data_IF_430503484133
#
_entry.id   IF_430503484133
#
_cell.length_a   1.000
_cell.length_b   1.000
_cell.length_c   1.000
_cell.angle_alpha   90.00
_cell.angle_beta   90.00
_cell.angle_gamma   90.00
#
_symmetry.space_group_name_H-M   'P 1'
#
loop_
_entity.id
_entity.type
_entity.pdbx_description
1 polymer ?
#
# COMPACT_ATOMS: atom_id res chain seq x y z
N UNK A 1 42.06 -5.48 -3.51
CA UNK A 1 41.89 -6.65 -3.95
C UNK A 1 41.92 -7.38 -5.22
N UNK A 2 43.06 -8.29 -4.99
CA UNK A 2 43.60 -8.90 -6.69
C UNK A 2 43.06 -10.08 -6.45
N UNK A 3 43.01 -10.48 -7.64
CA UNK A 3 42.27 -11.81 -7.99
C UNK A 3 43.50 -12.87 -7.27
N UNK A 4 42.79 -13.67 -7.46
CA UNK A 4 43.70 -15.01 -6.89
C UNK A 4 44.39 -15.53 -8.23
N UNK A 5 45.15 -16.28 -8.11
CA UNK A 5 45.61 -17.02 -9.17
C UNK A 5 45.01 -18.24 -10.01
N UNK A 6 44.95 -17.65 -11.31
CA UNK A 6 44.18 -18.36 -11.82
C UNK A 6 42.75 -17.36 -12.42
N UNK A 7 42.49 -16.12 -11.29
CA UNK A 7 41.49 -15.67 -11.35
C UNK A 7 41.08 -14.90 -12.38
N UNK A 8 40.24 -14.49 -13.04
CA UNK A 8 40.22 -13.25 -13.78
C UNK A 8 39.88 -11.70 -13.20
N UNK A 9 40.80 -10.35 -13.64
CA UNK A 9 40.69 -9.42 -12.93
C UNK A 9 39.22 -8.85 -13.65
N UNK A 10 38.46 -8.52 -15.15
CA UNK A 10 37.65 -7.99 -15.55
C UNK A 10 37.14 -9.20 -16.75
N UNK A 11 36.33 -9.54 -17.16
CA UNK A 11 35.89 -10.02 -18.50
C UNK A 11 34.65 -9.27 -19.04
N UNK A 12 35.18 -9.42 -19.87
CA UNK A 12 34.35 -8.34 -21.41
C UNK A 12 33.76 -9.43 -22.38
N UNK A 13 32.16 -9.09 -22.74
CA UNK A 13 31.42 -10.13 -23.68
C UNK A 13 32.27 -11.37 -23.33
N UNK A 14 32.70 -12.22 -22.20
CA UNK A 14 32.67 -13.42 -22.11
C UNK A 14 31.52 -13.61 -20.84
N UNK A 15 31.25 -15.47 -20.99
CA UNK A 15 30.70 -15.43 -19.84
C UNK A 15 30.70 -16.87 -19.27
N UNK A 16 30.70 -16.98 -17.87
CA UNK A 16 31.26 -18.68 -17.23
C UNK A 16 30.31 -19.64 -17.05
N UNK A 17 29.27 -19.44 -17.61
CA UNK A 17 27.78 -20.21 -17.26
C UNK A 17 27.93 -21.33 -17.86
N UNK A 18 29.14 -21.87 -18.80
CA UNK A 18 29.60 -22.87 -19.00
C UNK A 18 30.55 -24.09 -18.46
N UNK A 19 30.79 -23.37 -16.95
CA UNK A 19 32.66 -23.71 -16.29
C UNK A 19 32.63 -25.10 -16.77
N UNK A 20 33.60 -25.67 -17.14
CA UNK A 20 34.94 -24.33 -17.09
C UNK A 20 35.58 -24.06 -18.12
N UNK A 21 34.38 -23.82 -19.14
CA UNK A 21 35.13 -23.64 -20.22
C UNK A 21 34.17 -21.63 -20.20
N UNK A 22 35.61 -21.06 -20.68
CA UNK A 22 34.40 -19.70 -20.77
C UNK A 22 34.39 -19.89 -22.37
N UNK A 23 33.17 -18.76 -22.98
CA UNK A 23 32.39 -18.76 -24.13
C UNK A 23 32.01 -17.25 -24.39
N UNK A 24 31.92 -16.97 -25.33
CA UNK A 24 31.28 -15.53 -25.58
C UNK A 24 29.89 -15.38 -25.53
N UNK A 25 29.75 -14.48 -24.63
CA UNK A 25 27.88 -13.69 -24.62
C UNK A 25 27.26 -14.19 -25.74
N UNK A 26 26.17 -14.68 -25.51
CA UNK A 26 25.35 -14.83 -26.60
C UNK A 26 24.73 -13.23 -27.13
N UNK A 27 24.63 -13.03 -28.71
CA UNK A 27 23.80 -12.38 -29.11
C UNK A 27 22.64 -11.80 -28.30
N UNK A 28 22.75 -10.50 -28.38
CA UNK A 28 21.29 -9.80 -27.18
C UNK A 28 20.10 -9.78 -28.33
N UNK A 29 19.37 -9.87 -28.07
CA UNK A 29 18.23 -9.85 -29.11
C UNK A 29 16.96 -9.12 -28.62
N UNK A 30 16.19 -8.41 -29.87
CA UNK A 30 15.12 -8.03 -29.14
C UNK A 30 13.91 -8.68 -28.81
N UNK A 31 13.65 -8.50 -27.44
CA UNK A 31 12.72 -9.77 -26.84
C UNK A 31 11.23 -9.14 -27.15
N UNK A 32 11.35 -7.59 -27.44
CA UNK A 32 9.61 -7.23 -27.78
C UNK A 32 9.99 -5.80 -28.25
N UNK A 33 9.00 -5.41 -28.91
CA UNK A 33 9.10 -3.83 -29.22
C UNK A 33 7.57 -3.38 -28.79
N UNK A 34 7.85 -1.49 -27.76
CA UNK A 34 6.83 -1.38 -27.05
C UNK A 34 6.64 -0.17 -28.04
N UNK A 35 5.53 0.07 -28.36
CA UNK A 35 5.17 1.62 -29.36
C UNK A 35 5.09 2.69 -27.47
N UNK A 36 4.97 2.53 -27.44
CA UNK A 36 4.96 3.28 -25.71
C UNK A 36 4.92 3.13 -24.58
N UNK A 37 6.12 2.89 -24.29
CA UNK A 37 7.00 2.26 -22.79
C UNK A 37 6.99 3.16 -22.17
N UNK A 38 5.89 3.08 -20.77
CA UNK A 38 5.92 3.15 -19.50
C UNK A 38 6.79 3.23 -18.66
N UNK A 39 7.30 2.04 -18.27
CA UNK A 39 8.49 1.24 -17.33
C UNK A 39 8.88 0.10 -17.87
N UNK A 40 9.70 -0.40 -16.97
CA UNK A 40 10.73 -1.60 -17.40
C UNK A 40 10.83 -2.41 -15.73
N UNK A 41 9.98 -3.32 -15.26
CA UNK A 41 10.61 -3.81 -14.00
C UNK A 41 10.79 -5.41 -14.43
N UNK A 42 12.02 -5.82 -13.33
CA UNK A 42 12.11 -7.30 -13.74
C UNK A 42 12.17 -7.82 -12.13
N UNK A 43 11.10 -8.33 -11.73
CA UNK A 43 10.58 -9.60 -10.54
C UNK A 43 11.12 -10.63 -10.87
N UNK A 44 9.87 -12.02 -10.57
CA UNK A 44 10.13 -13.22 -10.98
C UNK A 44 9.58 -13.87 -11.98
N UNK A 45 8.96 -12.61 -12.93
CA UNK A 45 8.59 -12.43 -14.33
C UNK A 45 8.79 -10.99 -15.07
N UNK A 46 8.65 -10.41 -16.22
CA UNK A 46 8.73 -9.27 -16.74
C UNK A 46 7.70 -8.24 -16.34
N UNK A 47 7.30 -6.88 -15.47
CA UNK A 47 6.83 -6.34 -15.87
C UNK A 47 6.67 -5.05 -16.60
N UNK A 48 5.76 -4.31 -17.60
CA UNK A 48 6.25 -3.34 -18.25
C UNK A 48 4.53 -2.93 -17.94
N UNK A 49 5.00 -1.49 -18.27
CA UNK A 49 3.55 -0.65 -19.45
C UNK A 49 4.21 -0.56 -20.50
N UNK A 50 2.81 -0.63 -21.33
CA UNK A 50 3.07 0.17 -22.76
C UNK A 50 1.61 0.67 -22.59
N UNK A 51 1.49 1.95 -23.22
CA UNK A 51 0.58 2.97 -22.90
C UNK A 51 -0.48 3.18 -21.43
N UNK A 52 -1.45 2.66 -21.58
CA UNK A 52 -2.21 2.38 -20.15
C UNK A 52 -2.31 1.28 -19.56
N UNK A 53 -1.47 0.10 -20.27
CA UNK A 53 -1.60 -0.96 -20.02
C UNK A 53 -0.84 -1.70 -19.25
N UNK A 54 -0.50 -2.48 -18.14
CA UNK A 54 0.03 -2.69 -16.93
C UNK A 54 0.10 -4.04 -17.45
N UNK A 55 1.39 -4.80 -18.13
CA UNK A 55 1.87 -6.08 -18.28
C UNK A 55 2.44 -6.97 -17.09
N UNK A 56 2.05 -7.97 -16.86
CA UNK A 56 3.27 -9.21 -16.19
C UNK A 56 3.32 -10.62 -16.67
N UNK A 57 4.23 -10.98 -17.11
CA UNK A 57 4.57 -12.50 -17.45
C UNK A 57 4.38 -12.81 -19.26
N UNK A 58 3.70 -11.29 -19.57
CA UNK A 58 3.44 -11.58 -21.08
C UNK A 58 2.20 -11.01 -21.04
N UNK A 59 1.16 -11.02 -20.09
CA UNK A 59 -0.29 -11.07 -19.82
C UNK A 59 -1.02 -9.80 -19.48
N UNK A 60 -1.56 -8.75 -19.97
CA UNK A 60 -2.20 -8.07 -19.43
C UNK A 60 -2.74 -8.14 -17.67
N UNK A 61 -2.60 -6.82 -16.99
CA UNK A 61 -3.17 -7.20 -15.82
C UNK A 61 -3.95 -5.91 -15.10
N UNK A 62 -4.03 -5.29 -15.88
CA UNK A 62 -4.48 -4.12 -15.49
C UNK A 62 -4.52 -2.98 -16.18
N UNK A 63 -4.76 -1.50 -15.77
CA UNK A 63 -4.90 -0.31 -16.53
C UNK A 63 -4.11 0.50 -15.56
N UNK A 64 -3.36 1.46 -15.96
CA UNK A 64 -2.76 2.44 -15.60
C UNK A 64 -3.02 3.76 -16.26
N UNK A 65 -2.60 4.94 -15.79
CA UNK A 65 -2.58 6.22 -16.67
C UNK A 65 -1.16 6.40 -17.42
N UNK A 66 -0.96 6.91 -18.57
CA UNK A 66 -0.12 6.69 -19.46
C UNK A 66 1.10 7.55 -18.76
N UNK A 67 2.25 7.10 -19.62
CA UNK A 67 3.51 8.17 -18.99
C UNK A 67 4.57 7.17 -17.80
N UNK A 68 5.49 7.93 -17.28
CA UNK A 68 6.61 7.29 -16.80
C UNK A 68 5.88 6.27 -15.66
N UNK A 69 6.39 5.13 -15.34
CA UNK A 69 6.07 4.54 -13.98
C UNK A 69 7.92 4.21 -13.33
N UNK A 70 7.21 3.95 -12.44
CA UNK A 70 8.35 3.60 -11.08
C UNK A 70 7.27 2.76 -10.51
N UNK A 71 8.71 1.39 -10.28
CA UNK A 71 8.28 0.35 -9.41
C UNK A 71 8.90 -0.43 -7.91
N UNK A 72 8.69 -0.59 -7.48
CA UNK A 72 9.33 -1.82 -6.28
C UNK A 72 7.90 -2.76 -6.22
N UNK A 73 8.87 -4.12 -5.22
CA UNK A 73 8.39 -5.35 -5.00
C UNK A 73 8.68 -5.36 -3.67
N UNK A 74 7.21 -5.54 -3.09
CA UNK A 74 7.51 -5.72 -1.78
C UNK A 74 6.63 -7.45 -1.45
N UNK A 75 7.20 -8.24 -0.63
CA UNK A 75 6.52 -9.58 -0.74
C UNK A 75 5.81 -10.46 -1.92
N UNK A 76 4.60 -10.30 -1.92
CA UNK A 76 3.79 -10.54 -3.23
C UNK A 76 3.51 -9.61 -4.16
N UNK A 77 3.76 -8.19 -3.77
CA UNK A 77 3.08 -6.86 -4.33
C UNK A 77 3.97 -6.24 -5.25
N UNK A 78 3.87 -5.52 -6.23
CA UNK A 78 4.77 -4.91 -7.29
C UNK A 78 3.57 -3.82 -7.49
N UNK A 79 4.28 -2.99 -6.83
CA UNK A 79 4.10 -1.29 -6.93
C UNK A 79 4.04 -0.61 -7.97
N UNK A 80 3.00 0.23 -8.29
CA UNK A 80 3.48 0.94 -9.56
C UNK A 80 2.83 2.55 -9.31
N UNK A 81 3.89 3.39 -9.33
CA UNK A 81 3.86 4.61 -9.07
C UNK A 81 3.99 5.68 -10.39
N UNK A 82 3.30 6.87 -10.47
CA UNK A 82 2.37 7.72 -9.58
C UNK A 82 1.37 7.34 -9.69
N UNK A 83 0.84 6.17 -10.05
CA UNK A 83 -0.76 5.24 -10.08
C UNK A 83 -1.02 4.82 -8.63
N UNK A 84 -0.78 4.73 -7.92
CA UNK A 84 -0.34 3.86 -6.50
C UNK A 84 -1.67 3.00 -6.46
N UNK A 85 -1.09 2.23 -7.53
CA UNK A 85 -1.86 0.63 -8.19
C UNK A 85 -0.83 -0.59 -7.34
N UNK A 86 -1.26 -1.69 -7.48
CA UNK A 86 -0.24 -2.84 -6.83
C UNK A 86 -0.86 -4.34 -8.08
N UNK A 87 -0.32 -4.87 -8.06
CA UNK A 87 -0.48 -6.13 -8.36
C UNK A 87 0.72 -7.30 -7.52
N UNK A 88 -0.71 -8.52 -7.07
CA UNK A 88 -0.23 -9.26 -6.38
C UNK A 88 0.23 -10.75 -7.52
N UNK A 89 1.62 -10.69 -7.31
CA UNK A 89 2.16 -12.04 -8.43
C UNK A 89 1.69 -13.08 -8.15
N UNK A 90 1.12 -13.40 -6.81
CA UNK A 90 0.68 -14.49 -6.36
C UNK A 90 -0.85 -14.52 -6.36
N UNK A 91 -2.09 -13.84 -6.05
CA UNK A 91 -3.40 -13.80 -6.20
C UNK A 91 -3.81 -13.43 -7.27
N UNK A 92 -3.12 -12.79 -8.07
CA UNK A 92 -3.52 -12.19 -9.60
C UNK A 92 -4.21 -10.88 -9.22
N UNK A 93 -4.57 -10.43 -8.49
CA UNK A 93 -5.04 -9.73 -7.61
C UNK A 93 -4.39 -7.92 -7.90
N UNK A 94 -5.39 -7.15 -8.99
CA UNK A 94 -4.52 -6.03 -9.76
C UNK A 94 -5.85 -4.95 -8.69
N UNK A 95 -4.82 -3.74 -7.99
CA UNK A 95 -5.55 -2.97 -7.46
C UNK A 95 -5.28 -1.43 -6.67
N UNK A 96 -5.82 -0.81 -6.36
CA UNK A 96 -5.24 0.51 -5.90
C UNK A 96 -4.66 0.43 -4.60
N UNK A 97 -3.94 0.98 -3.90
CA UNK A 97 -3.10 1.34 -2.43
C UNK A 97 -4.28 2.25 -1.86
N UNK A 98 -5.13 2.94 -2.32
CA UNK A 98 -5.76 4.09 -1.80
C UNK A 98 -7.30 3.23 -2.12
N UNK A 99 -8.15 3.62 -1.34
CA UNK A 99 -9.24 3.58 -0.62
C UNK A 99 -10.05 4.39 -0.01
N UNK A 100 -11.34 4.97 -0.64
CA UNK A 100 -12.01 6.00 -0.12
C UNK A 100 -13.72 5.45 0.27
N UNK A 101 -14.52 5.96 1.25
CA UNK A 101 -15.80 5.38 1.17
C UNK A 101 -15.73 7.16 1.72
N UNK A 102 -17.33 7.52 1.05
CA UNK A 102 -18.00 8.50 1.37
C UNK A 102 -19.70 8.53 1.29
N UNK A 103 -20.21 9.11 2.83
CA UNK A 103 -21.26 9.09 2.97
C UNK A 103 -22.12 10.37 3.84
N UNK A 104 -23.18 10.15 4.54
CA UNK A 104 -23.71 11.50 5.17
C UNK A 104 -23.51 11.27 6.34
N UNK A 105 -23.93 9.94 7.04
CA UNK A 105 -23.94 9.57 8.31
C UNK A 105 -22.93 8.83 8.84
N UNK A 106 -22.14 8.74 9.83
CA UNK A 106 -21.37 8.32 10.68
C UNK A 106 -21.82 8.00 12.13
N UNK A 107 -21.97 7.09 12.57
CA UNK A 107 -22.42 6.37 13.97
C UNK A 107 -20.52 6.23 15.18
N UNK A 108 -20.71 7.42 15.83
CA UNK A 108 -19.25 6.79 16.54
C UNK A 108 -19.78 5.87 17.98
N UNK A 109 -19.08 5.08 18.72
CA UNK A 109 -19.15 4.37 19.76
C UNK A 109 -17.75 4.72 20.55
N UNK A 110 -18.04 4.56 21.86
CA UNK A 110 -16.38 4.46 22.66
C UNK A 110 -17.21 3.32 23.78
N UNK A 111 -16.61 2.27 24.08
CA UNK A 111 -16.05 1.30 24.82
C UNK A 111 -15.09 1.12 25.44
N UNK A 112 -15.17 0.53 26.76
CA UNK A 112 -14.36 0.17 27.58
C UNK A 112 -13.45 -1.16 27.19
N UNK A 113 -12.25 -0.65 27.28
CA UNK A 113 -10.93 -1.47 26.20
C UNK A 113 -10.63 -2.48 26.42
N UNK A 114 -11.07 -3.04 27.89
CA UNK A 114 -11.22 -4.59 28.44
C UNK A 114 -12.31 -5.28 29.42
N UNK A 115 -13.68 -4.43 29.29
CA UNK A 115 -14.71 -4.71 29.21
C UNK A 115 -15.99 -5.23 27.90
N UNK A 116 -15.14 -6.55 27.41
CA UNK A 116 -16.26 -7.10 26.71
C UNK A 116 -15.58 -6.34 25.35
N UNK A 117 -14.98 -6.57 24.58
CA UNK A 117 -13.78 -6.15 23.39
C UNK A 117 -14.92 -5.95 22.26
N UNK A 118 -15.81 -6.62 22.09
CA UNK A 118 -16.81 -6.50 20.95
C UNK A 118 -17.65 -5.54 20.72
N UNK A 119 -17.94 -4.67 21.61
CA UNK A 119 -18.48 -3.29 21.48
C UNK A 119 -17.69 -2.20 21.75
N UNK A 120 -16.43 -2.12 21.90
CA UNK A 120 -15.71 -0.75 22.39
C UNK A 120 -15.07 0.08 21.08
N UNK A 121 -15.38 1.15 20.56
CA UNK A 121 -14.52 2.02 19.82
C UNK A 121 -14.69 1.69 18.23
N UNK A 122 -16.02 2.17 17.74
CA UNK A 122 -16.68 1.39 16.67
C UNK A 122 -16.76 2.97 15.51
N UNK A 123 -17.31 3.02 14.37
CA UNK A 123 -18.11 3.27 13.13
C UNK A 123 -18.48 2.65 12.58
N UNK A 124 -20.08 2.96 12.84
CA UNK A 124 -20.89 1.90 12.04
C UNK A 124 -21.52 3.01 10.76
N UNK A 125 -21.75 2.49 9.99
CA UNK A 125 -22.68 3.35 8.88
C UNK A 125 -23.46 2.05 7.83
N UNK A 126 -25.20 1.89 8.20
CA UNK A 126 -25.46 1.14 7.99
C UNK A 126 -25.89 0.99 6.56
N UNK A 127 -25.76 0.07 5.92
CA UNK A 127 -25.66 -0.82 4.49
C UNK A 127 -24.39 -0.96 4.04
N UNK A 128 -23.60 -0.45 4.20
CA UNK A 128 -21.88 -0.37 4.47
C UNK A 128 -21.49 -1.76 4.50
N UNK A 129 -20.67 -2.70 3.92
CA UNK A 129 -19.99 -3.32 3.85
C UNK A 129 -18.56 -2.91 3.78
N UNK A 130 -17.89 -2.30 5.13
CA UNK A 130 -16.89 -1.65 5.30
C UNK A 130 -15.82 -2.77 4.65
N UNK A 131 -15.73 -4.39 4.77
CA UNK A 131 -14.75 -4.83 4.35
C UNK A 131 -15.13 -4.67 2.31
N UNK A 132 -15.27 -4.22 1.64
CA UNK A 132 -15.30 -3.73 0.19
C UNK A 132 -14.18 -2.39 -0.01
N UNK A 133 -13.92 -1.74 1.15
CA UNK A 133 -12.92 -0.86 1.37
C UNK A 133 -11.91 -0.75 2.25
N UNK A 134 -11.78 -1.75 3.44
CA UNK A 134 -10.63 -1.43 4.28
C UNK A 134 -10.69 -3.01 4.81
N UNK A 135 -9.15 -3.28 5.25
CA UNK A 135 -9.18 -4.53 6.26
C UNK A 135 -9.21 -4.47 7.60
N UNK A 136 -8.81 -5.03 8.49
CA UNK A 136 -8.02 -4.88 9.90
C UNK A 136 -6.61 -4.72 9.58
N UNK A 137 -5.81 -3.83 10.54
CA UNK A 137 -4.65 -3.24 10.39
C UNK A 137 -4.36 -1.99 9.47
N UNK A 138 -5.65 -1.80 8.78
CA UNK A 138 -5.46 -0.33 7.89
C UNK A 138 -5.86 0.61 8.72
N UNK A 139 -4.99 2.01 8.73
CA UNK A 139 -5.02 3.20 8.88
C UNK A 139 -5.70 4.04 8.41
N UNK A 140 -7.10 4.70 8.74
CA UNK A 140 -8.31 5.13 8.32
C UNK A 140 -7.86 6.61 8.31
N UNK A 141 -8.10 7.78 7.78
CA UNK A 141 -8.03 8.97 7.92
C UNK A 141 -9.89 9.21 7.91
N UNK A 142 -10.46 9.75 8.90
CA UNK A 142 -11.78 10.06 9.13
C UNK A 142 -11.83 11.70 8.84
N UNK A 143 -12.63 11.79 8.17
CA UNK A 143 -13.29 13.61 7.86
C UNK A 143 -14.32 14.30 7.44
N UNK A 144 -14.65 15.76 7.49
CA UNK A 144 -16.02 15.80 7.30
C UNK A 144 -16.81 15.66 8.79
N UNK A 145 -15.92 15.49 9.83
CA UNK A 145 -16.65 15.99 11.61
C UNK A 145 -16.97 17.37 11.51
N UNK A 146 -18.18 17.64 12.04
CA UNK A 146 -17.88 19.50 12.13
C UNK A 146 -18.32 19.29 13.69
N UNK A 147 -19.15 19.17 14.16
CA UNK A 147 -19.59 19.35 15.89
C UNK A 147 -18.54 18.11 16.74
N UNK A 148 -17.83 17.62 16.66
CA UNK A 148 -16.55 16.83 17.03
C UNK A 148 -15.21 16.98 15.87
N UNK A 149 -14.87 17.86 15.80
CA UNK A 149 -13.66 18.32 15.39
C UNK A 149 -13.14 16.92 15.21
N UNK A 150 -12.53 16.73 16.46
CA UNK A 150 -11.64 15.84 17.11
C UNK A 150 -11.63 14.52 16.78
N UNK A 151 -12.58 14.29 16.27
CA UNK A 151 -13.61 12.77 15.29
C UNK A 151 -12.72 12.65 14.13
N UNK A 152 -12.11 13.65 13.10
CA UNK A 152 -11.35 14.07 11.94
C UNK A 152 -9.76 13.72 12.59
N UNK A 153 -9.58 12.43 12.46
CA UNK A 153 -8.47 11.44 12.97
C UNK A 153 -7.87 10.53 11.88
N UNK A 154 -7.06 9.99 12.16
CA UNK A 154 -6.25 8.43 11.42
C UNK A 154 -6.06 7.60 12.66
N UNK A 155 -7.52 6.73 13.04
CA UNK A 155 -7.40 5.62 13.62
C UNK A 155 -6.61 4.20 12.85
N UNK A 156 -6.61 3.20 13.57
CA UNK A 156 -5.90 1.90 13.27
C UNK A 156 -7.26 0.89 13.42
N UNK A 157 -7.67 0.47 12.30
CA UNK A 157 -8.99 -0.90 12.57
C UNK A 157 -8.36 -2.37 12.74
N UNK A 158 -8.86 -2.24 13.66
CA UNK A 158 -8.27 -3.83 14.76
C UNK A 158 -9.26 -4.39 13.92
N UNK A 159 -10.35 -4.43 13.72
CA UNK A 159 -11.50 -5.70 12.79
C UNK A 159 -12.63 -4.74 12.15
N UNK A 160 -12.93 -5.44 11.31
CA UNK A 160 -14.42 -5.25 10.99
C UNK A 160 -15.19 -6.50 10.59
N UNK A 161 -17.21 -6.15 11.03
CA UNK A 161 -18.14 -6.78 11.01
C UNK A 161 -19.04 -6.06 10.30
N UNK A 162 -19.08 -6.70 9.03
CA UNK A 162 -20.21 -5.94 8.17
C UNK A 162 -20.43 -4.22 8.27
N UNK A 163 -21.07 -3.72 9.09
CA UNK A 163 -21.32 -2.25 8.73
C UNK A 163 -20.52 -1.23 9.78
N UNK A 164 -19.65 -2.39 10.68
CA UNK A 164 -18.89 -1.35 11.92
C UNK A 164 -17.55 -2.26 11.55
N UNK A 165 -16.76 -1.11 11.48
CA UNK A 165 -15.42 -0.78 12.17
C UNK A 165 -14.63 -0.83 13.64
N UNK A 166 -14.19 -1.71 13.97
CA UNK A 166 -13.56 -1.63 15.23
C UNK A 166 -12.10 -1.10 15.85
N UNK A 167 -11.92 -0.47 16.64
CA UNK A 167 -10.36 0.53 16.32
C UNK A 167 -9.86 -0.07 17.81
N UNK A 168 -8.63 0.46 18.00
CA UNK A 168 -7.87 -0.28 19.17
C UNK A 168 -7.67 0.07 20.40
N UNK A 169 -8.72 1.69 20.33
CA UNK A 169 -8.41 2.94 21.48
C UNK A 169 -9.38 3.35 21.72
N UNK A 170 -10.06 3.70 22.92
CA UNK A 170 -11.17 5.21 23.07
C UNK A 170 -10.69 6.40 22.20
N UNK A 171 -11.52 6.74 20.97
CA UNK A 171 -10.46 7.65 20.13
C UNK A 171 -11.20 8.42 19.89
N UNK A 172 -12.94 8.06 19.87
CA UNK A 172 -13.70 9.17 19.48
C UNK A 172 -14.12 9.98 20.58
N UNK A 173 -14.76 11.04 20.51
CA UNK A 173 -15.58 12.38 21.01
C UNK A 173 -16.87 12.14 20.80
N UNK A 174 -17.91 11.71 21.86
CA UNK A 174 -19.29 11.45 21.90
C UNK A 174 -20.13 12.41 22.45
N UNK A 175 -21.49 12.68 22.70
CA UNK A 175 -21.78 13.69 23.20
C UNK A 175 -21.99 12.90 25.09
N UNK A 176 -21.90 14.22 25.82
CA UNK A 176 -22.00 14.00 26.84
C UNK A 176 -20.84 13.16 28.07
N UNK A 177 -20.70 13.74 29.10
CA UNK A 177 -19.59 13.31 30.13
C UNK A 177 -20.01 11.51 30.52
N UNK A 178 -21.08 11.71 30.84
CA UNK A 178 -21.76 10.23 31.36
C UNK A 178 -22.81 9.62 31.01
N UNK A 179 -22.61 8.29 30.03
CA UNK A 179 -23.13 7.64 29.92
C UNK A 179 -23.77 7.40 28.04
N UNK A 180 -23.77 8.41 27.75
CA UNK A 180 -23.63 8.39 25.89
C UNK A 180 -23.02 7.52 25.62
N UNK A 181 -23.41 6.16 25.03
CA UNK A 181 -22.13 5.11 24.60
C UNK A 181 -21.91 5.50 22.91
N UNK A 182 -23.10 6.55 22.36
CA UNK A 182 -22.94 6.82 20.90
C UNK A 182 -23.07 8.13 20.93
N UNK A 183 -22.86 8.70 19.50
CA UNK A 183 -23.06 9.20 18.76
C UNK A 183 -22.85 9.22 16.99
N UNK A 184 -23.95 10.32 16.16
CA UNK A 184 -24.07 10.26 15.23
C UNK A 184 -23.65 11.42 14.38
N UNK A 185 -22.88 11.72 13.95
CA UNK A 185 -22.10 13.09 12.71
C UNK A 185 -23.25 12.67 11.97
N UNK A 186 -23.60 13.95 11.16
CA UNK A 186 -24.27 14.11 9.49
C UNK A 186 -23.51 15.10 9.28
N UNK A 187 -23.07 14.42 7.76
CA UNK A 187 -22.54 15.53 6.82
C UNK A 187 -21.67 14.95 5.46
N UNK A 188 -21.04 15.52 5.18
CA UNK A 188 -19.87 15.11 4.10
C UNK A 188 -18.80 14.46 4.61
N UNK A 189 -19.35 13.59 4.94
CA UNK A 189 -18.32 12.20 5.54
C UNK A 189 -17.58 11.47 4.71
N UNK A 190 -15.87 11.55 5.28
CA UNK A 190 -15.08 10.61 4.33
C UNK A 190 -14.26 9.15 5.36
N UNK A 191 -14.17 8.20 4.82
CA UNK A 191 -12.96 7.29 5.21
C UNK A 191 -12.20 7.00 4.31
N UNK A 192 -10.94 7.01 4.47
CA UNK A 192 -9.80 6.92 3.37
C UNK A 192 -8.40 6.29 3.69
N UNK A 193 -8.26 5.81 3.10
CA UNK A 193 -6.55 5.19 3.17
C UNK A 193 -5.94 5.51 2.01
N UNK A 194 -4.52 6.44 2.24
CA UNK A 194 -3.90 7.26 1.83
C UNK A 194 -2.90 6.68 1.66
N UNK A 195 -2.08 7.08 0.64
CA UNK A 195 -0.68 6.70 0.20
C UNK A 195 -0.12 8.24 0.06
N UNK A 196 1.39 8.95 0.55
CA UNK A 196 1.68 9.45 -0.03
C UNK A 196 2.27 9.84 -1.46
N UNK A 197 1.94 10.80 -1.84
CA UNK A 197 2.52 11.49 -3.68
C UNK A 197 3.96 11.16 -3.04
N UNK A 198 4.72 10.25 -3.95
CA UNK A 198 6.09 9.50 -4.01
C UNK A 198 6.63 9.77 -5.39
N UNK A 199 7.79 10.70 -5.39
CA UNK A 199 8.71 10.53 -6.25
C UNK A 199 9.96 9.35 -7.27
N UNK A 200 9.91 9.02 -5.77
CA UNK A 200 10.95 8.06 -5.92
C UNK A 200 10.53 6.64 -4.61
N UNK A 201 11.05 5.64 -5.31
CA UNK A 201 10.40 4.83 -4.24
C UNK A 201 11.24 3.05 -4.39
N UNK A 202 11.61 2.42 -3.23
CA UNK A 202 12.30 1.75 -3.01
C UNK A 202 11.69 0.72 -2.00
N UNK A 203 12.28 -0.78 -1.95
CA UNK A 203 12.11 -1.29 -0.85
C UNK A 203 13.70 -2.21 -0.18
N UNK A 204 13.56 -1.57 1.06
CA UNK A 204 14.49 -1.85 1.77
C UNK A 204 13.87 -2.76 3.28
N UNK A 205 14.30 -4.35 3.63
CA UNK A 205 14.22 -4.61 4.74
C UNK A 205 13.16 -4.77 5.29
N UNK A 206 12.38 -5.20 4.24
CA UNK A 206 10.31 -5.41 3.90
C UNK A 206 9.86 -4.02 4.13
N UNK A 207 10.15 -2.90 3.85
CA UNK A 207 9.38 -1.89 3.74
C UNK A 207 9.89 -1.38 2.63
N UNK A 208 8.54 -0.44 2.40
CA UNK A 208 8.57 0.40 1.10
C UNK A 208 9.34 2.08 1.46
N UNK A 209 10.47 2.18 1.20
CA UNK A 209 10.84 3.67 1.78
C UNK A 209 10.38 4.44 0.15
N UNK A 210 10.15 6.02 0.37
CA UNK A 210 10.00 6.92 -0.35
C UNK A 210 10.04 8.26 -0.07
N UNK A 211 10.11 9.14 -0.90
CA UNK A 211 10.24 10.77 -1.01
C UNK A 211 9.51 11.44 -1.88
N UNK A 212 8.54 12.85 -1.32
CA UNK A 212 8.19 13.40 -2.10
C UNK A 212 9.50 14.77 -2.04
N UNK A 213 10.18 14.94 -2.72
CA UNK A 213 11.53 16.04 -2.85
C UNK A 213 11.86 16.35 -1.43
N UNK A 214 11.31 16.33 -0.15
CA UNK A 214 12.13 16.72 0.61
C UNK A 214 11.48 15.94 2.32
N UNK A 215 10.66 15.05 2.03
CA UNK A 215 10.16 14.05 2.78
C UNK A 215 10.24 12.84 2.80
N UNK A 216 10.76 11.79 3.76
CA UNK A 216 11.38 10.86 3.04
C UNK A 216 10.14 9.90 4.27
N UNK A 217 9.20 8.76 3.60
CA UNK A 217 8.22 8.41 4.11
C UNK A 217 8.49 6.68 3.81
N UNK A 218 8.01 5.86 5.23
CA UNK A 218 8.56 4.22 5.04
C UNK A 218 6.96 3.84 5.46
N UNK A 219 6.89 2.26 4.88
CA UNK A 219 5.40 2.12 4.96
C UNK A 219 5.59 1.64 6.32
N UNK A 220 4.52 0.26 6.63
CA UNK A 220 4.67 -0.27 7.52
C UNK A 220 5.35 -1.56 7.35
N UNK A 221 5.60 -2.27 8.16
CA UNK A 221 6.50 -3.54 7.55
C UNK A 221 6.45 -4.78 7.27
N UNK A 222 6.10 -5.08 5.92
CA UNK A 222 5.41 -6.07 5.16
C UNK A 222 3.90 -5.36 4.53
N UNK A 223 4.13 -3.91 4.82
CA UNK A 223 2.59 -3.69 4.40
C UNK A 223 2.71 -2.66 3.42
N UNK A 224 2.43 -2.50 2.59
CA UNK A 224 2.76 -1.64 1.46
C UNK A 224 1.48 -0.92 1.31
N UNK A 225 0.66 -0.94 2.09
CA UNK A 225 -0.74 0.05 1.88
C UNK A 225 -0.72 1.14 3.24
N UNK A 226 -0.08 0.98 4.14
CA UNK A 226 -0.40 1.65 5.58
C UNK A 226 1.40 2.23 5.56
N UNK A 227 0.95 3.90 5.54
CA UNK A 227 1.98 4.85 5.33
C UNK A 227 1.98 5.96 6.55
N UNK A 228 1.09 5.55 7.68
CA UNK A 228 0.99 6.43 8.85
C UNK A 228 1.66 5.93 10.21
N UNK A 229 2.75 7.07 10.26
CA UNK A 229 3.14 7.02 11.92
C UNK A 229 2.17 6.74 13.03
N UNK A 230 2.16 5.77 13.79
CA UNK A 230 1.26 5.43 14.91
C UNK A 230 2.09 6.59 16.05
N UNK A 231 1.24 7.31 16.55
CA UNK A 231 2.32 7.76 17.77
C UNK A 231 1.75 6.92 19.06
N UNK A 232 2.72 6.73 19.35
CA UNK A 232 3.02 5.49 20.88
C UNK A 232 2.81 4.16 20.42
N UNK A 233 2.83 3.68 19.34
CA UNK A 233 3.70 2.19 19.17
C UNK A 233 4.81 1.91 18.60
N UNK A 234 5.77 1.57 19.78
CA UNK A 234 7.51 1.62 19.43
C UNK A 234 7.56 0.34 18.33
N UNK A 235 6.42 -0.29 18.04
CA UNK A 235 6.72 -1.78 17.21
C UNK A 235 6.24 -1.66 15.59
N UNK A 236 7.11 -0.57 15.31
CA UNK A 236 6.88 -0.82 13.97
C UNK A 236 8.12 -1.33 12.81
#
# INVERSE_FOLDING_TARGET
LGAGDGGLWDMQNLTSDYYPVLSTRAKRKIYKNLVNPGGLFAWDALAWVEGTAFYYGGVKKGDVTAGEKRFAAIGAYIIILPDKKYYNTVSGEFGSLESTWSGNSLTFTNGKLYEEAAEANTIQCSGVAWSNYFKAGDAVTISGCTKHTENNKTPVIREIDGDKMYFYENVFKLDGDNGTTEYTETGNLTVRRTVPDLEYLCENENRLWGCDGRTIYASKLGDPFNWNVFEGLETD
#
